data_IF_868725500535
#
_entry.id   IF_868725500535
#
_cell.length_a   1.000
_cell.length_b   1.000
_cell.length_c   1.000
_cell.angle_alpha   90.00
_cell.angle_beta   90.00
_cell.angle_gamma   90.00
#
_symmetry.space_group_name_H-M   'P 1'
#
loop_
_entity.id
_entity.type
_entity.pdbx_description
1 polymer ?
#
# COMPACT_ATOMS: atom_id res chain seq x y z
N UNK A 1 -29.36 18.82 -7.76
CA UNK A 1 -28.82 17.64 -7.74
C UNK A 1 -26.83 18.38 -7.68
N UNK A 2 -26.82 17.87 -6.64
CA UNK A 2 -25.58 16.83 -6.29
C UNK A 2 -24.40 16.95 -7.50
N UNK A 3 -22.86 17.46 -6.90
CA UNK A 3 -22.70 16.38 -5.97
C UNK A 3 -21.43 17.86 -5.31
N UNK A 4 -21.67 17.60 -4.10
CA UNK A 4 -20.60 18.30 -2.69
C UNK A 4 -19.28 17.76 -2.97
N UNK A 5 -17.84 18.02 -2.81
CA UNK A 5 -17.04 17.43 -2.22
C UNK A 5 -15.87 17.30 -3.21
N UNK A 6 -15.53 18.15 -4.10
CA UNK A 6 -14.22 18.04 -4.30
C UNK A 6 -13.35 18.36 -3.41
N UNK A 7 -13.11 17.39 -1.96
CA UNK A 7 -12.35 16.95 -0.95
C UNK A 7 -10.96 17.60 -2.19
N UNK A 8 -10.33 18.84 -1.07
CA UNK A 8 -8.87 19.44 -1.99
C UNK A 8 -7.80 18.28 -1.46
N UNK A 9 -8.23 17.06 -1.78
CA UNK A 9 -7.07 15.67 -2.07
C UNK A 9 -5.65 16.14 -2.40
N UNK A 10 -4.73 16.87 -1.48
CA UNK A 10 -2.98 16.29 -2.02
C UNK A 10 -3.00 15.64 -3.04
N UNK A 11 -2.17 15.43 -4.19
CA UNK A 11 -2.58 14.62 -5.15
C UNK A 11 -1.79 13.44 -4.43
N UNK A 12 -0.77 13.41 -3.20
CA UNK A 12 -0.06 12.30 -2.63
C UNK A 12 -1.84 11.48 -1.47
N UNK A 13 -2.37 12.45 -1.09
CA UNK A 13 -3.78 11.53 -1.05
C UNK A 13 -4.50 10.88 -1.45
N UNK A 14 -4.92 11.36 -3.19
CA UNK A 14 -5.17 10.60 -4.22
C UNK A 14 -4.48 9.44 -4.50
N UNK A 15 -3.27 9.48 -4.48
CA UNK A 15 -2.19 8.68 -4.44
C UNK A 15 -2.67 7.49 -3.74
N UNK A 16 -2.43 7.81 -2.26
CA UNK A 16 -2.57 6.96 -1.18
C UNK A 16 -4.06 5.77 -1.34
N UNK A 17 -4.78 6.75 -1.68
CA UNK A 17 -6.42 5.84 -1.70
C UNK A 17 -6.18 4.90 -3.01
N UNK A 18 -5.80 5.33 -3.96
CA UNK A 18 -5.64 4.81 -5.45
C UNK A 18 -4.76 2.99 -4.69
N UNK A 19 -3.55 3.68 -4.07
CA UNK A 19 -2.56 2.57 -3.81
C UNK A 19 -3.01 1.88 -2.40
N UNK A 20 -4.21 2.33 -1.99
CA UNK A 20 -4.67 1.21 -0.66
C UNK A 20 -5.63 0.17 -1.51
N UNK A 21 -6.46 0.55 -2.49
CA UNK A 21 -7.66 0.11 -3.06
C UNK A 21 -6.57 -0.88 -4.25
N UNK A 22 -5.43 -0.55 -4.55
CA UNK A 22 -5.16 -1.53 -5.04
C UNK A 22 -4.45 -2.55 -4.64
N UNK A 23 -3.58 -2.22 -3.11
CA UNK A 23 -3.37 -3.23 -2.11
C UNK A 23 -4.31 -4.37 -1.91
N UNK A 24 -5.26 -3.61 -1.99
CA UNK A 24 -7.20 -4.75 -1.36
C UNK A 24 -7.26 -5.82 -2.76
N UNK A 25 -6.99 -5.31 -4.20
CA UNK A 25 -7.09 -5.64 -5.37
C UNK A 25 -5.83 -7.22 -5.22
N UNK A 26 -4.44 -6.89 -4.64
CA UNK A 26 -4.38 -8.02 -4.46
C UNK A 26 -3.86 -8.97 -3.62
N UNK A 27 -4.83 -8.55 -2.54
CA UNK A 27 -5.16 -9.49 -1.67
C UNK A 27 -6.09 -10.41 -1.91
N UNK A 28 -6.84 -10.26 -2.96
CA UNK A 28 -7.95 -10.73 -4.12
C UNK A 28 -7.38 -11.65 -4.74
N UNK A 29 -5.99 -11.44 -5.22
CA UNK A 29 -5.56 -12.28 -6.32
C UNK A 29 -4.95 -13.52 -5.97
N UNK A 30 -5.24 -14.51 -6.68
CA UNK A 30 -4.24 -15.92 -6.64
C UNK A 30 -2.48 -15.52 -6.93
N UNK A 31 -2.36 -14.50 -7.40
CA UNK A 31 -0.39 -14.25 -7.90
C UNK A 31 0.15 -14.32 -6.07
N UNK A 32 0.91 -15.01 -7.09
CA UNK A 32 2.10 -15.07 -5.30
C UNK A 32 2.43 -14.73 -4.61
N UNK A 33 3.29 -14.31 -3.24
CA UNK A 33 3.22 -13.11 -2.05
C UNK A 33 4.01 -12.27 -3.10
N UNK A 34 5.17 -13.09 -3.71
CA UNK A 34 6.39 -12.35 -4.36
C UNK A 34 5.97 -11.35 -5.36
N UNK A 35 4.85 -11.84 -5.97
CA UNK A 35 4.32 -10.89 -7.04
C UNK A 35 3.77 -9.68 -6.63
N UNK A 36 2.83 -10.24 -5.89
CA UNK A 36 2.19 -8.95 -4.99
C UNK A 36 2.99 -7.58 -4.49
N UNK A 37 3.95 -8.32 -3.76
CA UNK A 37 5.20 -7.43 -3.30
C UNK A 37 5.62 -6.49 -4.48
N UNK A 38 6.39 -7.11 -5.69
CA UNK A 38 6.77 -6.49 -6.53
C UNK A 38 5.38 -5.34 -7.68
N UNK A 39 4.47 -5.55 -7.64
CA UNK A 39 3.83 -5.22 -8.32
C UNK A 39 3.13 -3.62 -6.85
N UNK A 40 2.71 -4.10 -6.01
CA UNK A 40 3.23 -3.20 -4.89
C UNK A 40 4.18 -1.60 -4.91
N UNK A 41 5.96 -2.76 -4.63
CA UNK A 41 6.47 -2.13 -4.91
C UNK A 41 6.83 -0.55 -6.03
N UNK A 42 6.50 -1.73 -7.94
CA UNK A 42 6.59 -0.78 -8.51
C UNK A 42 5.16 0.48 -8.53
N UNK A 43 3.80 -0.37 -8.32
CA UNK A 43 2.67 0.87 -8.17
C UNK A 43 3.09 2.11 -7.05
N UNK A 44 3.84 1.86 -6.17
CA UNK A 44 4.64 2.39 -5.19
C UNK A 44 5.67 3.45 -5.16
N UNK A 45 6.43 3.27 -6.63
CA UNK A 45 7.13 3.81 -7.14
C UNK A 45 8.72 3.53 -6.25
N UNK A 46 8.26 2.58 -5.32
CA UNK A 46 9.98 2.78 -4.11
C UNK A 46 9.18 3.66 -3.29
N UNK A 47 8.27 4.84 -2.94
CA UNK A 47 7.90 5.49 -1.91
C UNK A 47 7.56 5.12 -0.62
N UNK A 48 8.18 5.22 0.13
CA UNK A 48 7.68 4.22 1.52
C UNK A 48 6.60 5.59 2.12
N UNK A 49 6.78 6.62 1.81
CA UNK A 49 5.83 7.27 2.34
C UNK A 49 4.20 7.62 2.08
N UNK A 50 4.69 6.79 0.55
CA UNK A 50 3.21 6.15 -0.15
C UNK A 50 2.26 4.98 0.41
N UNK A 51 3.11 4.17 0.81
CA UNK A 51 3.29 2.75 1.02
C UNK A 51 2.26 3.34 2.81
N UNK A 52 3.08 4.08 3.37
CA UNK A 52 2.15 4.43 4.75
C UNK A 52 1.21 5.28 4.98
N UNK A 53 1.05 5.87 3.53
CA UNK A 53 -0.15 6.57 3.23
C UNK A 53 -1.19 6.11 2.82
N UNK A 54 -1.24 5.00 2.23
CA UNK A 54 -2.05 3.83 2.17
C UNK A 54 -2.36 3.10 2.82
N UNK A 55 -1.23 2.68 3.74
CA UNK A 55 -1.62 1.22 5.02
C UNK A 55 -2.70 2.12 5.95
N UNK A 56 -2.65 3.73 6.84
CA UNK A 56 -3.27 4.51 7.28
C UNK A 56 -4.77 4.61 7.02
N UNK A 57 -4.64 4.63 5.19
CA UNK A 57 -6.59 5.02 4.65
C UNK A 57 -6.98 3.47 5.07
N UNK A 58 -6.02 2.45 4.91
CA UNK A 58 -6.96 1.36 4.83
C UNK A 58 -7.26 0.77 6.00
N UNK A 59 -6.55 1.05 7.13
CA UNK A 59 -6.82 0.51 8.38
C UNK A 59 -7.89 1.70 9.02
N UNK A 60 -8.18 2.48 8.21
CA UNK A 60 -9.50 3.29 8.77
C UNK A 60 -10.64 3.11 7.98
N UNK A 61 -10.73 2.53 6.44
CA UNK A 61 -11.38 2.25 5.81
C UNK A 61 -12.69 1.04 6.39
N UNK A 62 -14.12 1.22 6.47
CA UNK A 62 -14.77 0.23 6.62
C UNK A 62 -15.13 -1.09 5.40
N UNK A 63 -13.91 -2.09 5.86
CA UNK A 63 -14.36 -2.82 4.38
C UNK A 63 -14.91 -3.88 4.82
N UNK A 64 -15.80 -4.42 4.21
CA UNK A 64 -16.87 -5.45 4.38
C UNK A 64 -16.33 -6.95 4.54
N UNK A 65 -14.93 -7.10 3.85
CA UNK A 65 -14.60 -8.06 4.41
C UNK A 65 -13.13 -7.66 5.09
N UNK A 66 -13.08 -8.33 6.28
CA UNK A 66 -12.18 -7.50 7.31
C UNK A 66 -10.58 -8.99 6.82
N UNK A 67 -10.88 -10.09 6.40
CA UNK A 67 -9.96 -10.58 6.20
C UNK A 67 -8.98 -10.28 4.97
N UNK A 68 -9.59 -9.54 4.31
CA UNK A 68 -8.61 -9.57 2.86
C UNK A 68 -8.61 -7.69 3.38
N UNK A 69 -8.78 -7.25 4.24
CA UNK A 69 -7.94 -6.33 4.63
C UNK A 69 -6.88 -6.26 5.38
N UNK A 70 -6.89 -6.82 5.97
CA UNK A 70 -5.59 -7.95 7.23
C UNK A 70 -4.33 -8.19 6.29
N UNK A 71 -4.90 -8.99 5.11
CA UNK A 71 -3.73 -9.56 4.09
C UNK A 71 -3.69 -7.86 3.60
N UNK A 72 -4.46 -7.14 3.16
CA UNK A 72 -3.72 -6.27 1.98
C UNK A 72 -2.75 -4.94 2.75
N UNK A 73 -3.31 -5.43 4.11
CA UNK A 73 -2.39 -4.34 5.41
C UNK A 73 -1.21 -4.77 5.45
N UNK A 74 -0.96 -6.25 5.45
CA UNK A 74 0.19 -7.19 5.52
C UNK A 74 1.46 -7.08 4.66
N UNK A 75 0.47 -6.96 3.52
CA UNK A 75 1.13 -6.75 2.02
C UNK A 75 2.14 -5.19 2.37
N UNK A 76 1.32 -4.39 2.67
CA UNK A 76 1.23 -2.75 2.68
C UNK A 76 2.60 -2.73 3.41
N UNK A 77 2.51 -3.58 5.11
CA UNK A 77 4.35 -3.16 5.78
C UNK A 77 4.76 -4.54 5.16
N UNK A 78 4.87 -5.42 4.31
CA UNK A 78 6.09 -6.23 4.08
C UNK A 78 6.90 -5.43 2.57
N UNK A 79 5.67 -4.70 1.91
CA UNK A 79 6.61 -3.98 0.73
C UNK A 79 7.15 -2.96 1.30
N UNK A 80 6.69 -2.30 2.54
CA UNK A 80 7.43 -1.14 3.27
C UNK A 80 8.64 -1.28 3.93
N UNK A 81 8.55 -2.86 4.52
CA UNK A 81 9.86 -3.29 4.67
C UNK A 81 10.93 -3.81 3.73
N UNK A 82 10.60 -4.18 2.52
CA UNK A 82 11.50 -3.67 1.09
C UNK A 82 11.70 -3.22 1.06
N UNK A 83 11.33 -2.02 1.02
CA UNK A 83 11.70 -0.48 0.60
C UNK A 83 12.34 0.39 1.85
N UNK A 84 12.08 -0.32 2.93
CA UNK A 84 12.70 0.08 4.01
C UNK A 84 14.47 -0.31 4.20
N UNK A 85 15.11 0.91 4.72
CA UNK A 85 16.89 0.73 4.26
C UNK A 85 17.38 -0.46 4.37
N UNK A 86 17.83 -0.44 2.98
CA UNK A 86 19.18 -1.30 3.02
C UNK A 86 20.22 -1.11 3.93
N UNK A 87 19.59 -2.20 5.48
CA UNK A 87 20.54 -1.98 6.55
C UNK A 87 21.67 -2.72 6.44
N UNK A 88 22.73 -2.07 5.75
CA UNK A 88 23.95 -2.17 5.62
C UNK A 88 24.57 -3.50 4.83
N UNK A 89 25.05 -3.21 3.99
CA UNK A 89 26.39 -4.54 3.33
C UNK A 89 27.21 -4.54 4.81
N UNK A 90 27.52 -5.64 5.59
CA UNK A 90 28.33 -6.35 6.58
C UNK A 90 29.57 -6.59 5.73
N UNK A 91 30.98 -5.97 6.65
CA UNK A 91 32.09 -5.45 6.28
C UNK A 91 32.79 -6.29 5.21
N UNK A 92 33.65 -6.79 4.88
CA UNK A 92 34.45 -7.50 4.23
C UNK A 92 36.14 -6.90 5.02
N UNK A 93 36.05 -7.52 6.11
CA UNK A 93 38.02 -6.74 6.58
C UNK A 93 38.08 -8.17 6.18
#
# INVERSE_FOLDING_TARGET
>A
MRCDETASSSPSDASAAWLAAYALGLAYSDNSVQQRLIDLRDASQGCPELLRAAHRRLDVADVADRGICDDALHLLDRALADVGPHLAPTPGG
#
